data_IF_202860913097
#
_entry.id   IF_202860913097
#
_cell.length_a   1.000
_cell.length_b   1.000
_cell.length_c   1.000
_cell.angle_alpha   90.00
_cell.angle_beta   90.00
_cell.angle_gamma   90.00
#
_symmetry.space_group_name_H-M   'P 1'
#
loop_
_entity.id
_entity.type
_entity.pdbx_description
1 polymer ?
#
# COMPACT_ATOMS: atom_id res chain seq x y z
N UNK A 1 6.31 -15.34 41.49
CA UNK A 1 6.50 -15.61 40.59
C UNK A 1 6.31 -14.49 39.27
N UNK A 2 7.53 -13.82 38.33
CA UNK A 2 7.92 -12.58 37.60
C UNK A 2 7.25 -13.00 36.40
N UNK A 3 6.01 -11.80 35.71
CA UNK A 3 5.64 -11.73 34.47
C UNK A 3 6.68 -11.39 33.47
N UNK A 4 7.21 -12.11 33.02
CA UNK A 4 8.49 -12.34 32.23
C UNK A 4 7.58 -11.55 30.51
N UNK A 5 7.33 -10.19 31.10
CA UNK A 5 7.02 -9.68 29.66
C UNK A 5 7.89 -9.76 28.53
N UNK A 6 7.63 -10.64 27.74
CA UNK A 6 8.31 -10.32 26.03
C UNK A 6 7.88 -9.46 25.50
N UNK A 7 8.82 -8.79 25.41
CA UNK A 7 8.21 -7.54 24.30
C UNK A 7 8.52 -8.20 23.29
N UNK A 8 7.16 -8.68 22.83
CA UNK A 8 7.25 -9.31 20.87
C UNK A 8 8.43 -8.59 20.20
N UNK A 9 9.40 -8.80 19.69
CA UNK A 9 10.02 -8.29 18.98
C UNK A 9 9.79 -8.11 17.21
N UNK A 10 9.15 -7.25 17.81
CA UNK A 10 8.41 -7.33 16.04
C UNK A 10 8.80 -7.78 14.71
N UNK A 11 7.99 -9.10 14.66
CA UNK A 11 8.69 -9.60 13.57
C UNK A 11 8.94 -8.90 12.22
N UNK A 12 9.66 -9.26 11.19
CA UNK A 12 9.70 -8.63 10.23
C UNK A 12 8.42 -8.08 9.37
N UNK A 13 8.20 -6.99 8.61
CA UNK A 13 7.60 -6.85 8.49
C UNK A 13 7.24 -7.45 7.14
N UNK A 14 6.00 -8.21 7.12
CA UNK A 14 5.74 -8.86 5.89
C UNK A 14 5.27 -8.07 4.44
N UNK A 15 5.83 -8.50 3.37
CA UNK A 15 5.91 -8.51 1.95
C UNK A 15 4.22 -8.22 2.02
N UNK A 16 3.15 -8.66 2.23
CA UNK A 16 1.75 -8.43 2.26
C UNK A 16 1.19 -7.15 3.03
N UNK A 17 1.66 -7.24 4.25
CA UNK A 17 1.50 -6.41 5.29
C UNK A 17 2.14 -4.84 4.45
N UNK A 18 3.08 -4.79 3.76
CA UNK A 18 3.91 -3.62 2.94
C UNK A 18 2.78 -3.80 1.66
N UNK A 19 2.28 -3.94 1.58
CA UNK A 19 1.36 -4.09 -0.03
C UNK A 19 0.22 -3.23 0.84
N UNK A 20 -0.44 -4.13 1.55
CA UNK A 20 -1.58 -3.34 2.16
C UNK A 20 -1.51 -2.26 2.46
N UNK A 21 -0.56 -1.69 2.78
CA UNK A 21 -0.16 -0.09 3.14
C UNK A 21 0.29 0.65 2.30
N UNK A 22 0.63 -0.10 1.42
CA UNK A 22 1.16 0.84 -0.24
C UNK A 22 -0.08 1.50 -1.24
N UNK A 23 -0.85 0.68 -1.11
CA UNK A 23 -1.78 0.47 -1.79
C UNK A 23 -2.87 2.07 -1.49
N UNK A 24 -3.57 2.24 -0.50
CA UNK A 24 -4.43 3.50 -0.23
C UNK A 24 -3.08 4.80 0.09
N UNK A 25 -1.46 4.85 0.90
CA UNK A 25 -0.87 5.44 0.50
C UNK A 25 -0.50 5.70 -0.97
N UNK A 26 -0.76 5.07 -1.64
CA UNK A 26 -0.38 5.51 -3.40
C UNK A 26 -1.15 6.10 -3.80
N UNK A 27 -2.57 5.56 -3.79
CA UNK A 27 -3.80 6.23 -3.81
C UNK A 27 -4.03 7.46 -3.62
N UNK A 28 -3.66 7.71 -2.32
CA UNK A 28 -3.88 9.17 -1.33
C UNK A 28 -2.61 10.39 -2.22
N UNK A 29 -1.50 9.61 -3.11
CA UNK A 29 -0.28 10.56 -2.75
C UNK A 29 -1.06 10.61 -4.41
N UNK A 30 -0.97 9.86 -5.08
CA UNK A 30 -1.18 10.53 -6.21
C UNK A 30 -2.25 10.97 -6.46
N UNK A 31 -3.64 10.75 -5.80
CA UNK A 31 -4.83 11.64 -5.89
C UNK A 31 -4.28 13.35 -5.67
N UNK A 32 -3.93 13.07 -4.65
CA UNK A 32 -3.41 15.06 -4.18
C UNK A 32 -2.42 15.90 -5.21
N UNK A 33 -1.50 14.56 -5.24
CA UNK A 33 -0.75 15.30 -6.53
C UNK A 33 -1.31 15.70 -8.20
N UNK A 34 -2.44 14.77 -8.51
CA UNK A 34 -2.93 14.77 -9.57
C UNK A 34 -4.20 16.25 -9.32
N UNK A 35 -5.08 16.21 -8.01
CA UNK A 35 -5.81 17.09 -7.47
C UNK A 35 -5.38 18.71 -7.23
N UNK A 36 -3.68 18.69 -7.08
CA UNK A 36 -3.74 20.26 -7.26
C UNK A 36 -4.01 20.76 -8.55
N UNK A 37 -3.69 19.99 -9.55
CA UNK A 37 -3.59 20.60 -11.36
C UNK A 37 -4.40 20.50 -12.01
N UNK A 38 -5.75 19.66 -11.54
CA UNK A 38 -6.99 19.65 -12.35
C UNK A 38 -8.23 19.92 -12.18
N UNK A 39 -8.67 20.85 -12.37
CA UNK A 39 -10.05 20.95 -12.75
C UNK A 39 -11.47 20.61 -11.98
N UNK A 40 -11.54 18.95 -12.16
CA UNK A 40 -12.09 18.54 -11.71
C UNK A 40 -11.93 17.21 -10.97
N UNK A 41 -12.07 15.78 -9.93
CA UNK A 41 -11.84 14.73 -9.73
C UNK A 41 -11.43 13.54 -10.41
N UNK A 42 -11.79 13.83 -11.77
CA UNK A 42 -12.10 12.45 -12.61
C UNK A 42 -10.76 12.16 -12.90
N UNK A 43 -9.58 13.11 -13.78
CA UNK A 43 -8.05 12.69 -13.47
C UNK A 43 -7.68 12.10 -12.63
N UNK A 44 -7.60 12.90 -11.52
CA UNK A 44 -6.94 12.40 -9.66
C UNK A 44 -7.39 10.82 -9.69
N UNK A 45 -8.60 10.77 -9.64
CA UNK A 45 -9.32 9.05 -9.20
C UNK A 45 -9.07 8.16 -10.47
N UNK A 46 -8.97 8.49 -11.73
CA UNK A 46 -8.18 7.80 -12.76
C UNK A 46 -7.01 6.87 -12.27
N UNK A 47 -6.67 8.42 -12.57
CA UNK A 47 -4.49 8.37 -12.55
C UNK A 47 -4.22 7.78 -10.92
N UNK A 48 -4.82 7.64 -9.90
CA UNK A 48 -4.33 6.99 -8.32
C UNK A 48 -4.67 5.46 -8.60
N UNK A 49 -6.31 5.39 -9.79
CA UNK A 49 -6.15 3.56 -9.77
C UNK A 49 -6.19 3.27 -10.24
N UNK A 50 -5.25 3.88 -11.35
CA UNK A 50 -4.68 2.94 -12.63
C UNK A 50 -2.75 2.67 -11.77
N UNK A 51 -2.69 3.47 -10.93
CA UNK A 51 -1.21 3.49 -10.15
C UNK A 51 -1.59 1.80 -9.14
N UNK A 52 -2.59 2.10 -8.95
CA UNK A 52 -3.35 1.07 -7.69
C UNK A 52 -2.99 -0.40 -8.26
N UNK A 53 -3.70 -0.53 -9.40
CA UNK A 53 -3.63 -1.46 -10.63
C UNK A 53 -2.40 -2.09 -11.26
N UNK A 54 -1.54 -1.16 -11.23
CA UNK A 54 -0.16 -1.42 -11.47
C UNK A 54 0.42 -2.33 -9.87
N UNK A 55 0.36 -1.58 -8.79
CA UNK A 55 1.05 -2.67 -7.94
C UNK A 55 0.11 -4.03 -7.48
N UNK A 56 -0.82 -3.58 -8.02
CA UNK A 56 -1.90 -5.20 -7.58
C UNK A 56 -1.82 -6.05 -8.94
N UNK A 57 -1.04 -5.85 -10.14
CA UNK A 57 -0.77 -6.76 -10.95
C UNK A 57 0.89 -6.83 -10.44
N UNK A 58 1.41 -6.07 -10.15
CA UNK A 58 2.88 -6.31 -9.65
C UNK A 58 3.27 -7.52 -8.80
N UNK A 59 2.22 -6.96 -7.63
CA UNK A 59 2.54 -7.41 -6.19
C UNK A 59 1.66 -8.44 -5.66
N UNK A 60 0.50 -8.41 -6.51
CA UNK A 60 -0.64 -10.06 -5.98
C UNK A 60 -0.34 -10.91 -7.43
N UNK A 61 -0.26 -10.34 -8.54
CA UNK A 61 -0.31 -11.76 -9.64
C UNK A 61 0.96 -12.15 -10.01
N UNK A 62 1.70 -11.05 -10.27
CA UNK A 62 3.23 -11.76 -10.86
C UNK A 62 4.33 -11.82 -10.27
N UNK A 63 4.67 -10.96 -8.82
CA UNK A 63 5.49 -11.38 -7.80
C UNK A 63 4.81 -11.57 -6.53
N UNK A 64 3.68 -12.22 -6.51
CA UNK A 64 2.68 -12.81 -5.08
C UNK A 64 4.03 -12.79 -3.72
N UNK A 65 2.79 -12.13 -2.75
CA UNK A 65 4.20 -12.61 -1.23
C UNK A 65 3.82 -14.25 -1.41
N UNK A 66 5.05 -14.73 -0.95
CA UNK A 66 4.99 -16.14 -0.61
C UNK A 66 5.18 -15.74 0.83
N UNK A 67 4.43 -16.65 1.44
CA UNK A 67 4.31 -17.61 2.91
C UNK A 67 5.58 -17.34 3.62
N UNK A 68 6.47 -16.64 4.68
CA UNK A 68 6.92 -16.17 5.19
C UNK A 68 7.82 -17.28 6.20
#
# INVERSE_FOLDING_TARGET
MSVESRAAVPDAVDRADLLLLAFPLCFAGVYAALAVNTGDGIPPLAGASAVCCLLIVDGVFLNPPVDG
#
